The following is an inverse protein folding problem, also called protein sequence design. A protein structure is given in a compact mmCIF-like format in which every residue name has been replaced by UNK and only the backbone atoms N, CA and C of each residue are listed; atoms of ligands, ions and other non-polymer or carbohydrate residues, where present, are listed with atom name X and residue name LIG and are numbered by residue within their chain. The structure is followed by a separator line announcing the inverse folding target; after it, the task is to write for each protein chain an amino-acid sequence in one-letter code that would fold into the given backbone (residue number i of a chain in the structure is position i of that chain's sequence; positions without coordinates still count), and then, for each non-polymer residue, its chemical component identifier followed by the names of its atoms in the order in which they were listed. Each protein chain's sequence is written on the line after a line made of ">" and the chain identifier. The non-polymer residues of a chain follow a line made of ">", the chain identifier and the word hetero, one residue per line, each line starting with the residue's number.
data_IF_560904228830
#
_entry.id   IF_560904228830
#
_cell.length_a   1.000
_cell.length_b   1.000
_cell.length_c   1.000
_cell.angle_alpha   90.00
_cell.angle_beta   90.00
_cell.angle_gamma   90.00
#
_symmetry.space_group_name_H-M   'P 1'
#
loop_
_entity.id
_entity.type
_entity.pdbx_description
1 polymer ?
#
# COMPACT_ATOMS: atom_id res chain seq x y z
N UNK A 1 18.86 -16.97 11.95
CA UNK A 1 17.20 -17.08 10.72
C UNK A 1 16.27 -17.85 10.94
N UNK A 2 15.02 -18.11 10.77
CA UNK A 2 14.06 -19.17 10.85
C UNK A 2 14.86 -20.40 9.78
N UNK A 3 14.60 -21.53 9.96
CA UNK A 3 15.09 -22.78 8.97
C UNK A 3 14.06 -22.32 7.55
N UNK A 4 12.73 -21.76 7.32
CA UNK A 4 11.83 -21.56 6.42
C UNK A 4 12.61 -20.57 5.32
N UNK A 5 13.84 -19.68 6.19
CA UNK A 5 14.52 -18.61 5.54
C UNK A 5 15.68 -18.43 5.12
N UNK A 6 16.18 -19.99 4.69
CA UNK A 6 17.53 -19.97 4.60
C UNK A 6 17.32 -20.03 2.83
N UNK A 7 18.18 -19.83 1.97
CA UNK A 7 18.65 -19.57 0.26
C UNK A 7 17.79 -21.56 0.07
N UNK A 8 17.23 -21.22 -1.02
CA UNK A 8 16.75 -22.65 -1.96
C UNK A 8 17.98 -22.62 -3.47
N UNK A 9 19.03 -23.68 -3.21
CA UNK A 9 19.78 -23.20 -4.20
C UNK A 9 19.24 -24.23 -5.40
N UNK A 10 19.40 -23.82 -6.37
CA UNK A 10 18.99 -24.50 -8.10
C UNK A 10 20.28 -24.28 -9.40
N UNK A 11 20.00 -24.76 -9.81
CA UNK A 11 21.34 -25.23 -10.80
C UNK A 11 20.14 -24.88 -12.57
N UNK A 12 20.79 -24.09 -13.27
CA UNK A 12 19.99 -23.60 -14.58
C UNK A 12 20.07 -25.35 -15.28
N UNK A 13 18.99 -25.34 -15.83
CA UNK A 13 18.25 -26.61 -16.18
C UNK A 13 17.97 -27.47 -15.44
N UNK A 14 17.70 -27.35 -14.23
CA UNK A 14 17.40 -28.27 -13.14
C UNK A 14 16.40 -28.12 -11.98
N UNK A 15 15.27 -28.69 -12.61
CA UNK A 15 14.29 -27.65 -11.39
C UNK A 15 14.52 -28.32 -9.69
N UNK A 16 15.22 -29.16 -9.72
CA UNK A 16 15.67 -29.86 -8.10
C UNK A 16 15.88 -29.06 -7.31
N UNK A 17 15.47 -28.81 -6.04
CA UNK A 17 15.65 -27.69 -4.99
C UNK A 17 17.23 -28.63 -3.95
N UNK A 18 18.30 -28.16 -4.03
CA UNK A 18 19.24 -27.85 -2.98
C UNK A 18 18.95 -27.78 -1.90
N UNK A 19 19.78 -27.88 -0.78
CA UNK A 19 20.07 -27.65 0.65
C UNK A 19 20.91 -26.37 0.76
N UNK A 20 20.82 -25.30 0.86
CA UNK A 20 22.17 -24.40 1.59
C UNK A 20 22.84 -24.96 2.12
N UNK A 21 22.35 -25.75 3.19
CA UNK A 21 23.18 -25.98 4.65
C UNK A 21 23.63 -26.95 3.96
N UNK A 22 24.08 -27.89 2.90
CA UNK A 22 24.73 -29.15 2.14
C UNK A 22 26.19 -28.23 1.29
N UNK A 23 25.76 -27.24 0.68
CA UNK A 23 26.23 -26.95 -0.22
C UNK A 23 27.24 -27.34 0.15
N UNK A 24 28.31 -26.29 0.96
CA UNK A 24 30.11 -26.71 1.14
C UNK A 24 30.39 -28.28 1.42
N UNK A 25 29.18 -29.24 1.51
CA UNK A 25 29.76 -31.15 1.93
C UNK A 25 29.65 -31.28 0.45
N UNK A 26 28.77 -31.13 -0.61
CA UNK A 26 28.37 -31.18 -2.09
C UNK A 26 28.43 -30.62 -3.24
N UNK A 27 28.64 -29.23 -3.27
CA UNK A 27 29.05 -28.44 -4.45
C UNK A 27 29.53 -28.77 -5.46
N UNK A 28 30.92 -29.52 -5.20
CA UNK A 28 31.67 -30.47 -6.76
C UNK A 28 30.77 -31.42 -7.22
N UNK A 29 30.19 -32.22 -6.11
CA UNK A 29 29.35 -33.23 -6.39
C UNK A 29 28.18 -32.62 -7.52
N UNK A 30 27.71 -31.44 -7.23
CA UNK A 30 26.54 -30.98 -7.63
C UNK A 30 26.64 -30.57 -9.33
N UNK A 31 27.78 -29.80 -8.76
CA UNK A 31 28.20 -28.87 -10.03
C UNK A 31 28.87 -29.63 -11.28
N UNK A 32 29.17 -30.89 -11.08
CA UNK A 32 29.72 -32.17 -12.10
C UNK A 32 28.06 -32.68 -12.44
N UNK A 33 26.81 -32.94 -11.36
CA UNK A 33 26.16 -33.57 -11.63
C UNK A 33 24.85 -32.48 -12.84
N UNK A 34 25.84 -31.59 -12.71
CA UNK A 34 24.56 -30.17 -13.48
C UNK A 34 26.02 -29.82 -15.03
N UNK A 35 27.39 -30.31 -14.77
CA UNK A 35 28.05 -29.81 -15.70
C UNK A 35 27.14 -29.99 -17.53
N UNK A 36 27.53 -29.31 -18.54
CA UNK A 36 27.00 -29.58 -19.59
C UNK A 36 25.84 -29.65 -19.92
N UNK A 37 24.64 -29.34 -19.15
CA UNK A 37 23.60 -28.92 -18.90
C UNK A 37 23.15 -27.45 -19.83
N UNK A 38 22.47 -27.06 -21.01
CA UNK A 38 22.41 -26.17 -21.13
C UNK A 38 22.06 -24.37 -20.34
N UNK A 39 22.20 -23.95 -20.82
CA UNK A 39 22.38 -22.68 -19.46
C UNK A 39 20.46 -22.17 -19.71
N UNK A 40 19.32 -22.91 -19.22
CA UNK A 40 18.29 -22.68 -19.20
C UNK A 40 17.72 -22.44 -17.94
N UNK A 41 17.04 -21.25 -17.87
CA UNK A 41 16.06 -20.73 -16.60
C UNK A 41 14.68 -21.16 -16.70
N UNK A 42 14.35 -22.22 -17.35
CA UNK A 42 12.39 -22.16 -17.79
C UNK A 42 12.35 -22.96 -16.74
N UNK A 43 13.07 -24.24 -16.40
CA UNK A 43 12.47 -25.74 -15.46
C UNK A 43 12.52 -25.02 -13.61
N UNK A 44 13.53 -23.87 -13.09
CA UNK A 44 13.31 -23.26 -12.16
C UNK A 44 12.21 -22.52 -12.39
N UNK A 45 12.16 -21.63 -13.30
CA UNK A 45 10.89 -20.51 -13.47
C UNK A 45 9.78 -20.96 -13.09
N UNK A 46 9.09 -21.95 -13.90
CA UNK A 46 8.37 -23.13 -13.96
C UNK A 46 7.86 -23.75 -12.57
N UNK A 47 9.03 -24.03 -11.98
CA UNK A 47 8.86 -24.69 -9.99
C UNK A 47 8.27 -24.23 -9.61
N UNK A 48 8.93 -22.40 -9.84
CA UNK A 48 8.97 -21.46 -8.62
C UNK A 48 7.45 -20.10 -8.81
N UNK A 49 6.56 -20.29 -10.42
CA UNK A 49 5.77 -19.89 -10.50
C UNK A 49 4.37 -19.31 -10.01
N UNK A 50 4.47 -20.30 -9.04
CA UNK A 50 2.79 -20.18 -8.15
C UNK A 50 3.77 -19.20 -6.59
N UNK A 51 4.77 -18.95 -6.36
CA UNK A 51 5.20 -18.23 -5.52
C UNK A 51 5.19 -16.56 -6.21
N UNK A 52 4.64 -15.97 -5.12
CA UNK A 52 4.32 -14.14 -4.87
C UNK A 52 5.44 -13.51 -4.05
N UNK A 53 6.32 -13.96 -3.43
CA UNK A 53 7.19 -13.48 -2.39
C UNK A 53 8.60 -13.89 -2.17
N UNK A 54 8.95 -14.13 -3.24
CA UNK A 54 10.88 -14.78 -3.47
C UNK A 54 11.45 -13.50 -4.06
N UNK A 55 12.96 -13.59 -3.44
CA UNK A 55 13.91 -12.50 -4.09
C UNK A 55 14.67 -14.24 -4.78
N UNK A 56 14.72 -13.87 -6.09
CA UNK A 56 15.69 -14.60 -6.69
C UNK A 56 17.22 -14.18 -6.99
N UNK A 57 17.80 -14.62 -7.21
CA UNK A 57 19.15 -13.89 -7.66
C UNK A 57 19.66 -15.38 -8.50
N UNK A 58 20.50 -14.56 -9.86
CA UNK A 58 20.98 -15.58 -10.72
C UNK A 58 22.61 -15.24 -11.23
N UNK A 59 23.34 -16.17 -10.45
CA UNK A 59 24.70 -16.59 -10.66
C UNK A 59 25.04 -16.87 -11.71
N UNK A 60 25.77 -16.06 -12.90
CA UNK A 60 26.75 -17.35 -14.02
C UNK A 60 27.05 -16.47 -14.59
N UNK A 61 28.13 -17.14 -15.67
CA UNK A 61 28.89 -16.76 -16.26
C UNK A 61 28.72 -17.37 -18.03
N UNK A 62 27.78 -16.74 -18.34
CA UNK A 62 27.56 -17.10 -20.08
C UNK A 62 25.99 -16.92 -19.89
N UNK A 63 25.75 -16.85 -21.86
CA UNK A 63 24.60 -16.71 -21.79
C UNK A 63 23.18 -17.73 -21.31
N UNK A 64 22.21 -17.25 -20.96
CA UNK A 64 20.88 -17.87 -20.84
C UNK A 64 19.84 -18.15 -22.11
N UNK A 65 19.88 -19.27 -22.64
CA UNK A 65 19.46 -19.74 -23.60
C UNK A 65 17.74 -18.70 -23.68
N UNK A 66 17.29 -19.86 -23.12
CA UNK A 66 15.79 -19.61 -23.17
C UNK A 66 15.06 -17.93 -21.97
N UNK A 67 16.05 -17.14 -22.12
CA UNK A 67 15.26 -16.25 -21.06
C UNK A 67 14.77 -15.13 -21.71
N UNK A 68 14.76 -14.74 -23.64
CA UNK A 68 14.19 -14.63 -24.04
C UNK A 68 12.61 -14.88 -24.15
N UNK A 69 11.78 -16.01 -23.55
CA UNK A 69 10.59 -16.78 -23.37
C UNK A 69 10.18 -16.30 -22.18
N UNK A 70 10.50 -15.82 -21.27
CA UNK A 70 10.49 -14.80 -19.60
C UNK A 70 9.93 -13.75 -19.55
N UNK A 71 10.63 -12.79 -20.95
CA UNK A 71 10.00 -11.92 -21.02
C UNK A 71 9.05 -10.79 -20.20
N UNK A 72 9.15 -9.73 -19.65
CA UNK A 72 7.76 -9.64 -18.65
C UNK A 72 6.90 -10.24 -17.74
N UNK A 73 7.88 -11.51 -17.64
CA UNK A 73 7.61 -12.48 -16.79
C UNK A 73 7.66 -11.38 -14.83
N UNK A 74 7.24 -11.59 -13.89
CA UNK A 74 7.54 -11.24 -12.90
C UNK A 74 8.74 -11.73 -12.73
N UNK A 75 9.22 -13.15 -12.52
CA UNK A 75 10.27 -13.91 -11.87
C UNK A 75 11.61 -12.86 -12.45
N UNK A 76 11.68 -12.67 -13.44
CA UNK A 76 12.48 -11.99 -14.50
C UNK A 76 12.58 -10.79 -14.44
N UNK A 77 11.44 -10.64 -14.33
CA UNK A 77 12.02 -8.79 -14.00
C UNK A 77 12.39 -8.11 -12.46
N UNK A 78 12.06 -8.81 -11.34
CA UNK A 78 12.65 -8.70 -9.98
C UNK A 78 13.94 -9.53 -9.37
N UNK A 79 14.11 -10.71 -10.50
CA UNK A 79 15.78 -11.19 -10.76
C UNK A 79 17.09 -10.07 -10.12
N UNK A 80 17.26 -10.61 -9.39
CA UNK A 80 18.87 -9.86 -9.57
C UNK A 80 20.21 -10.53 -10.41
N UNK A 81 20.19 -10.18 -11.55
CA UNK A 81 21.25 -11.10 -12.39
C UNK A 81 22.93 -10.33 -12.24
N UNK A 82 23.53 -11.12 -11.72
CA UNK A 82 25.02 -11.38 -10.75
C UNK A 82 25.56 -12.20 -11.91
N UNK A 83 26.36 -11.32 -12.54
CA UNK A 83 27.74 -11.87 -13.81
C UNK A 83 28.93 -11.93 -12.94
N UNK A 84 29.05 -13.13 -13.31
CA UNK A 84 30.62 -13.67 -12.29
C UNK A 84 31.65 -14.45 -13.79
N UNK A 85 32.27 -13.04 -14.15
CA UNK A 85 33.57 -13.35 -15.55
C UNK A 85 32.90 -12.60 -16.41
N UNK A 86 33.36 -12.15 -17.76
CA UNK A 86 33.15 -11.44 -19.06
C UNK A 86 32.43 -11.60 -19.23
N UNK A 87 31.72 -12.76 -19.88
CA UNK A 87 30.59 -13.25 -20.57
C UNK A 87 29.31 -12.79 -20.13
N UNK A 88 28.43 -12.18 -20.67
CA UNK A 88 26.93 -11.41 -20.26
C UNK A 88 26.02 -13.07 -20.49
N UNK A 89 25.18 -12.78 -19.67
CA UNK A 89 23.76 -13.87 -19.36
C UNK A 89 22.85 -13.71 -19.68
N UNK A 90 22.58 -12.17 -19.94
CA UNK A 90 21.20 -11.42 -20.63
C UNK A 90 21.16 -11.04 -22.02
N UNK A 91 22.49 -11.04 -22.30
CA UNK A 91 22.55 -10.13 -23.81
C UNK A 91 21.85 -8.76 -23.82
N UNK A 92 22.50 -8.23 -22.72
CA UNK A 92 21.82 -6.55 -22.84
C UNK A 92 20.37 -6.56 -22.59
N UNK A 93 19.30 -7.75 -21.99
CA UNK A 93 17.94 -7.62 -21.71
C UNK A 93 17.42 -6.97 -20.12
N UNK A 94 18.63 -7.82 -19.34
CA UNK A 94 18.45 -6.85 -18.08
C UNK A 94 20.10 -6.43 -17.68
N UNK A 95 20.10 -5.58 -16.33
CA UNK A 95 20.80 -5.22 -15.99
C UNK A 95 21.05 -6.40 -15.34
N UNK A 96 22.73 -6.28 -15.81
CA UNK A 96 23.81 -7.59 -14.86
C UNK A 96 24.57 -6.89 -14.02
N UNK A 97 24.54 -6.74 -12.97
CA UNK A 97 26.28 -6.29 -12.16
C UNK A 97 26.86 -7.47 -11.39
N UNK A 98 27.74 -6.84 -10.99
CA UNK A 98 29.06 -7.97 -10.51
C UNK A 98 29.21 -7.57 -9.02
N UNK A 99 29.25 -8.49 -8.04
CA UNK A 99 29.12 -7.82 -6.73
C UNK A 99 30.46 -8.79 -6.23
N UNK A 100 30.82 -8.54 -5.14
CA UNK A 100 31.71 -9.29 -4.11
C UNK A 100 30.75 -9.93 -3.18
N UNK A 101 31.00 -11.03 -2.76
CA UNK A 101 30.53 -11.29 -1.70
C UNK A 101 29.51 -11.07 -1.02
N UNK A 102 29.93 -10.12 0.11
CA UNK A 102 30.04 -9.18 0.55
C UNK A 102 28.57 -8.35 0.29
N UNK A 103 28.72 -7.91 -0.47
CA UNK A 103 27.94 -7.07 -1.35
C UNK A 103 26.39 -7.40 -1.50
N UNK A 104 26.69 -9.10 -1.92
CA UNK A 104 25.83 -9.76 -2.42
C UNK A 104 25.09 -10.33 -0.87
N UNK A 105 25.89 -10.67 0.10
CA UNK A 105 25.26 -10.77 1.43
C UNK A 105 24.27 -9.98 2.24
N UNK A 106 24.62 -8.93 1.61
CA UNK A 106 24.00 -7.51 2.48
C UNK A 106 22.93 -6.91 1.38
N UNK A 107 22.98 -7.05 0.28
CA UNK A 107 21.73 -6.71 -0.84
C UNK A 107 20.78 -8.17 -0.54
N UNK A 108 21.32 -9.48 -0.31
CA UNK A 108 19.91 -10.69 0.13
C UNK A 108 19.89 -10.11 1.37
N UNK A 109 20.44 -10.08 2.54
CA UNK A 109 19.95 -9.69 4.28
C UNK A 109 19.40 -8.38 4.80
N UNK A 110 19.27 -7.48 3.36
CA UNK A 110 19.11 -6.12 3.41
C UNK A 110 17.10 -6.07 3.08
N UNK A 111 16.30 -6.69 3.76
CA UNK A 111 14.66 -6.55 3.26
C UNK A 111 14.54 -5.23 3.43
N UNK A 112 13.17 -5.19 2.59
CA UNK A 112 12.29 -3.85 3.08
C UNK A 112 11.87 -3.67 3.90
N UNK A 113 12.19 -2.64 4.75
CA UNK A 113 11.10 -2.37 6.01
C UNK A 113 9.96 -1.80 6.00
N UNK A 114 9.90 -0.74 5.03
CA UNK A 114 8.84 -0.25 4.87
C UNK A 114 8.63 0.95 3.23
N UNK A 115 7.44 1.21 2.82
CA UNK A 115 8.08 2.36 2.12
C UNK A 115 7.11 3.71 2.50
N UNK A 116 8.05 4.66 2.07
CA UNK A 116 7.63 5.83 2.44
C UNK A 116 7.15 6.93 1.29
N UNK A 117 6.31 7.89 0.89
CA UNK A 117 5.70 8.08 0.15
C UNK A 117 5.75 9.73 0.48
N UNK A 118 6.71 10.46 0.24
CA UNK A 118 6.24 11.87 0.36
C UNK A 118 7.33 13.09 -0.45
N UNK A 119 6.84 14.66 -0.60
CA UNK A 119 7.71 15.81 -1.53
C UNK A 119 7.53 16.90 -0.93
N UNK A 120 8.28 17.81 -1.14
CA UNK A 120 7.82 19.31 -1.16
C UNK A 120 6.29 19.52 -1.40
N UNK A 121 5.68 19.65 -0.89
CA UNK A 121 3.95 20.41 -0.56
C UNK A 121 3.10 18.90 -1.54
N UNK A 122 3.82 17.87 -1.36
CA UNK A 122 2.83 16.63 -1.31
C UNK A 122 1.90 16.04 0.05
N UNK A 123 0.98 15.93 -0.19
CA UNK A 123 -0.05 15.26 0.45
C UNK A 123 -0.44 14.22 0.06
N UNK A 124 -0.90 13.04 0.64
CA UNK A 124 -1.81 11.75 0.28
C UNK A 124 -3.05 12.48 0.64
N UNK A 125 -4.10 12.31 0.01
CA UNK A 125 -5.68 12.29 0.37
C UNK A 125 -6.29 11.17 0.21
N UNK A 126 -5.86 10.16 -0.41
CA UNK A 126 -6.34 8.90 -0.82
C UNK A 126 -4.99 7.54 -1.31
N UNK A 127 -5.66 6.49 -0.53
CA UNK A 127 -4.72 5.29 -1.04
C UNK A 127 -5.88 3.84 -1.24
N UNK A 128 -5.65 2.91 -1.58
CA UNK A 128 -6.10 1.78 -1.42
C UNK A 128 -5.89 0.39 -1.13
N UNK A 129 -4.51 1.08 -0.04
CA UNK A 129 -3.97 -0.44 0.73
C UNK A 129 -4.24 -0.12 2.39
N UNK A 130 -4.67 -0.78 3.17
CA UNK A 130 -5.33 -0.11 4.65
C UNK A 130 -3.75 -0.66 5.41
N UNK A 131 -2.50 -0.69 4.71
CA UNK A 131 -1.69 -1.45 5.58
C UNK A 131 -0.68 -0.39 5.98
N UNK A 132 -1.15 1.13 5.09
CA UNK A 132 -0.41 2.41 4.65
C UNK A 132 -1.21 3.28 5.36
N UNK A 133 -0.78 4.14 6.08
CA UNK A 133 -1.24 5.28 6.83
C UNK A 133 -0.06 6.41 7.09
N UNK A 134 -0.98 7.73 6.94
CA UNK A 134 -0.43 8.97 7.32
C UNK A 134 0.49 9.03 8.52
N UNK A 135 1.40 9.86 8.13
CA UNK A 135 2.51 9.71 9.75
C UNK A 135 3.52 11.43 9.14
N UNK A 136 3.51 12.02 10.24
CA UNK A 136 4.76 13.39 10.17
C UNK A 136 4.61 13.88 8.27
N UNK A 137 3.27 13.94 7.58
CA UNK A 137 3.43 14.73 6.80
C UNK A 137 3.98 13.37 5.84
N UNK A 138 4.33 12.42 5.79
CA UNK A 138 4.60 11.61 4.75
C UNK A 138 3.31 10.20 4.79
N UNK A 139 2.97 9.62 3.73
CA UNK A 139 2.58 8.28 3.50
C UNK A 139 3.16 7.39 4.09
N UNK A 140 3.11 6.21 4.80
CA UNK A 140 4.08 5.24 5.12
C UNK A 140 3.55 4.22 5.66
N UNK A 141 3.72 2.48 4.88
CA UNK A 141 2.98 1.60 5.07
C UNK A 141 4.24 0.58 5.12
N UNK A 142 3.78 -0.93 5.35
CA UNK A 142 4.71 -2.31 5.08
C UNK A 142 4.49 -2.43 3.64
N UNK A 143 5.30 -3.24 3.50
CA UNK A 143 5.74 -3.77 1.74
C UNK A 143 4.21 -4.14 1.24
N UNK A 144 3.41 -3.43 0.15
CA UNK A 144 2.86 -4.45 -0.78
C UNK A 144 3.22 -5.31 -2.38
N UNK A 145 2.58 -6.44 -1.96
CA UNK A 145 2.80 -7.42 -2.72
C UNK A 145 1.96 -6.69 -4.26
N UNK A 146 2.12 -5.60 -5.17
CA UNK A 146 1.65 -5.60 -6.06
C UNK A 146 2.02 -4.07 -6.35
N UNK A 147 0.81 -3.27 -6.55
CA UNK A 147 1.18 -1.57 -7.17
C UNK A 147 -0.26 -0.82 -5.84
N UNK A 148 0.46 -0.21 -5.08
CA UNK A 148 -0.45 0.81 -4.06
C UNK A 148 -1.04 1.94 -5.56
N UNK A 149 -2.09 2.25 -5.25
CA UNK A 149 -2.55 3.85 -5.77
C UNK A 149 -3.00 4.51 -4.92
N UNK A 150 -2.95 5.40 -5.21
CA UNK A 150 -2.81 6.75 -4.39
C UNK A 150 -3.12 8.15 -5.20
N UNK A 151 -4.06 8.86 -4.33
CA UNK A 151 -4.17 10.11 -4.69
C UNK A 151 -3.25 11.48 -3.94
N UNK A 152 -2.72 12.18 -4.85
CA UNK A 152 -1.92 13.31 -3.95
C UNK A 152 -2.10 14.73 -4.18
N UNK A 153 -2.33 15.53 -3.60
CA UNK A 153 -2.44 16.97 -3.61
C UNK A 153 -1.05 17.42 -3.76
N UNK A 154 -0.53 18.10 -4.71
CA UNK A 154 0.70 18.79 -4.89
C UNK A 154 1.30 19.95 -5.89
N UNK A 155 1.60 21.03 -5.37
CA UNK A 155 1.40 21.64 -6.43
C UNK A 155 2.77 21.89 -7.80
N UNK A 156 3.25 20.73 -7.68
CA UNK A 156 4.20 20.31 -8.69
C UNK A 156 3.69 18.72 -9.06
N UNK A 157 3.58 18.41 -10.35
CA UNK A 157 3.49 17.24 -10.68
C UNK A 157 4.65 16.17 -9.92
N UNK A 158 5.86 16.51 -10.08
CA UNK A 158 7.00 15.18 -9.48
C UNK A 158 7.39 15.56 -8.07
N UNK A 159 7.03 16.50 -7.37
CA UNK A 159 7.35 16.55 -6.21
C UNK A 159 6.81 15.25 -4.98
N UNK A 160 6.41 14.71 -5.28
CA UNK A 160 5.89 13.44 -4.71
C UNK A 160 6.68 12.20 -5.22
N UNK A 161 7.89 11.70 -4.16
CA UNK A 161 8.62 10.45 -4.20
C UNK A 161 8.25 9.36 -3.76
N UNK A 162 8.31 8.18 -4.36
CA UNK A 162 7.85 6.48 -3.45
C UNK A 162 9.56 6.21 -3.07
N UNK A 163 9.88 5.92 -1.69
CA UNK A 163 11.23 5.03 -1.84
C UNK A 163 10.50 3.98 -0.75
N UNK A 164 11.10 2.88 -1.53
CA UNK A 164 11.56 1.69 0.15
C UNK A 164 12.20 1.97 1.08
N UNK A 165 12.64 2.10 2.22
CA UNK A 165 13.40 2.07 3.16
C UNK A 165 13.88 0.86 3.34
N UNK A 166 15.19 -0.22 3.28
CA UNK A 166 15.57 -1.20 3.20
C UNK A 166 16.21 -0.93 4.88
N UNK A 167 16.40 -2.21 5.28
CA UNK A 167 16.85 -2.89 6.90
C UNK A 167 18.31 -1.76 7.29
N UNK A 168 19.28 -1.24 6.12
CA UNK A 168 20.29 -0.88 6.71
C UNK A 168 19.93 0.48 6.67
N UNK A 169 18.62 1.00 6.27
CA UNK A 169 18.69 2.45 6.24
C UNK A 169 18.61 3.15 4.38
N UNK A 170 19.48 2.48 3.77
CA UNK A 170 19.47 2.92 2.23
C UNK A 170 17.76 2.88 2.04
N UNK A 171 17.32 4.28 1.07
CA UNK A 171 16.16 4.80 0.50
C UNK A 171 16.46 4.36 -1.09
N UNK A 172 15.65 3.49 -1.74
CA UNK A 172 15.80 3.01 -3.15
C UNK A 172 14.22 3.82 -3.30
N UNK A 173 14.68 4.86 -4.51
CA UNK A 173 13.11 5.52 -5.15
C UNK A 173 12.38 3.92 -6.08
N UNK A 174 11.07 4.26 -5.94
CA UNK A 174 9.92 3.78 -6.51
C UNK A 174 9.48 4.69 -7.74
N UNK A 175 9.21 3.80 -8.97
CA UNK A 175 8.59 4.69 -9.93
C UNK A 175 6.80 5.58 -9.47
N UNK A 176 6.93 6.20 -9.60
CA UNK A 176 5.68 6.83 -9.91
C UNK A 176 5.04 6.94 -10.94
N UNK A 177 3.81 6.47 -11.44
CA UNK A 177 3.43 6.91 -12.41
C UNK A 177 1.41 7.36 -12.56
N UNK A 178 1.16 7.68 -13.71
CA UNK A 178 -0.26 8.09 -13.75
C UNK A 178 -1.12 6.96 -13.57
N UNK A 179 -1.83 7.00 -12.55
CA UNK A 179 -2.96 5.80 -12.81
C UNK A 179 -4.36 6.26 -12.94
N UNK A 180 -5.39 5.02 -13.24
CA UNK A 180 -6.35 5.24 -13.35
C UNK A 180 -7.56 5.71 -12.26
N UNK A 181 -8.03 7.14 -11.99
CA UNK A 181 -8.44 6.62 -10.32
C UNK A 181 -9.18 5.55 -10.44
N UNK A 182 -8.97 5.11 -9.04
CA UNK A 182 -9.74 4.21 -8.25
C UNK A 182 -11.20 4.19 -8.46
N UNK A 183 -12.18 3.25 -8.55
CA UNK A 183 -13.76 3.24 -8.49
C UNK A 183 -13.73 3.09 -6.90
N UNK A 184 -14.34 4.14 -6.62
CA UNK A 184 -14.87 3.92 -5.35
C UNK A 184 -16.06 3.36 -4.77
N UNK A 185 -16.45 3.04 -3.40
CA UNK A 185 -17.41 1.85 -3.14
C UNK A 185 -18.72 3.01 -3.77
N UNK A 186 -20.04 1.56 -4.38
CA UNK A 186 -21.12 2.71 -4.47
C UNK A 186 -21.51 2.81 -3.06
N UNK A 187 -22.65 4.02 -3.79
CA UNK A 187 -23.42 4.99 -2.73
C UNK A 187 -24.58 3.70 -2.09
N UNK A 188 -24.56 3.38 -0.43
CA UNK A 188 -26.14 2.83 0.05
C UNK A 188 -26.62 3.90 0.05
N UNK A 189 -27.80 3.42 -0.22
CA UNK A 189 -29.54 4.16 0.56
C UNK A 189 -29.43 4.22 1.83
N UNK A 190 -29.70 5.20 2.66
CA UNK A 190 -30.22 5.00 4.15
C UNK A 190 -31.38 4.85 4.41
N UNK A 191 -32.04 3.37 4.69
CA UNK A 191 -33.10 3.44 5.46
C UNK A 191 -33.77 4.41 5.83
N UNK A 192 -35.02 4.78 5.83
CA UNK A 192 -36.12 5.99 6.34
C UNK A 192 -35.78 6.41 7.51
N UNK A 193 -35.61 5.24 8.73
CA UNK A 193 -35.00 5.59 10.04
C UNK A 193 -33.97 6.42 10.12
N UNK A 194 -32.77 5.86 9.49
CA UNK A 194 -31.04 6.37 9.48
C UNK A 194 -31.32 7.95 8.48
N UNK A 195 -32.12 7.91 7.32
CA UNK A 195 -32.02 9.30 6.83
C UNK A 195 -32.71 10.31 7.77
N UNK A 196 -33.71 9.96 8.50
CA UNK A 196 -34.43 10.64 9.75
C UNK A 196 -33.40 10.94 10.50
N UNK A 197 -32.87 10.27 11.11
CA UNK A 197 -31.72 10.72 12.30
C UNK A 197 -30.58 11.59 11.43
N UNK A 198 -30.26 11.21 10.48
CA UNK A 198 -29.26 11.94 9.93
C UNK A 198 -30.23 13.16 9.54
N UNK A 199 -31.05 13.50 9.16
CA UNK A 199 -31.24 14.93 8.67
C UNK A 199 -31.69 15.78 10.38
N UNK A 200 -32.23 15.01 11.17
CA UNK A 200 -31.86 15.68 12.52
C UNK A 200 -30.51 16.18 13.37
N UNK A 201 -29.15 15.50 12.76
CA UNK A 201 -28.27 15.86 12.69
C UNK A 201 -27.48 17.04 12.32
N UNK A 202 -27.83 16.76 10.71
CA UNK A 202 -27.62 18.13 10.08
C UNK A 202 -28.22 19.50 10.46
N UNK A 203 -29.44 19.38 11.02
CA UNK A 203 -30.60 20.44 10.97
C UNK A 203 -30.34 21.24 12.32
N UNK A 204 -29.73 19.93 13.72
CA UNK A 204 -29.30 20.26 14.79
C UNK A 204 -28.54 20.28 15.82
N UNK A 205 -27.27 19.81 14.97
CA UNK A 205 -26.00 19.05 15.48
C UNK A 205 -26.14 17.61 16.16
N UNK A 206 -27.72 17.44 16.76
CA UNK A 206 -27.66 16.18 17.94
C UNK A 206 -29.08 15.47 17.01
N UNK A 207 -29.49 14.29 17.34
CA UNK A 207 -30.41 13.53 17.09
C UNK A 207 -31.01 12.60 17.97
N UNK A 208 -32.30 12.45 18.53
CA UNK A 208 -33.03 11.72 19.52
C UNK A 208 -32.70 10.07 19.28
N UNK A 209 -32.26 9.87 20.41
CA UNK A 209 -31.87 8.22 19.61
C UNK A 209 -33.10 7.41 20.10
N UNK A 210 -33.42 6.22 19.39
CA UNK A 210 -34.54 5.75 19.45
C UNK A 210 -34.50 4.37 20.66
N UNK A 211 -33.34 4.35 20.97
CA UNK A 211 -33.06 3.23 22.25
C UNK A 211 -33.22 3.71 23.41
N UNK A 212 -32.48 4.95 23.75
CA UNK A 212 -32.64 5.09 25.43
C UNK A 212 -33.51 6.73 24.78
N UNK A 213 -34.08 7.23 24.29
CA UNK A 213 -34.69 8.07 23.91
C UNK A 213 -34.27 9.50 24.49
N UNK A 214 -32.98 9.70 24.66
CA UNK A 214 -32.01 10.82 25.06
C UNK A 214 -31.13 11.02 23.73
N UNK A 215 -31.11 12.48 23.96
CA UNK A 215 -30.29 13.47 22.46
C UNK A 215 -28.34 12.98 22.63
N UNK A 216 -28.28 12.66 21.43
CA UNK A 216 -26.93 12.07 20.84
C UNK A 216 -26.37 13.27 19.94
N UNK A 217 -25.11 13.60 20.24
CA UNK A 217 -24.36 14.43 19.23
C UNK A 217 -24.37 14.08 17.92
N UNK A 218 -24.24 14.50 17.01
CA UNK A 218 -23.96 14.59 15.87
C UNK A 218 -22.84 13.77 15.36
N UNK A 219 -22.37 12.68 14.70
CA UNK A 219 -21.23 11.41 14.47
C UNK A 219 -21.14 10.79 15.50
N UNK A 220 -22.16 10.39 16.46
CA UNK A 220 -22.62 9.52 17.38
C UNK A 220 -22.89 8.00 16.84
N UNK A 221 -22.25 7.28 16.22
CA UNK A 221 -23.27 5.82 15.69
C UNK A 221 -24.27 4.73 16.53
N UNK A 222 -23.63 5.00 18.10
CA UNK A 222 -23.89 3.66 19.08
C UNK A 222 -24.58 4.28 20.35
N UNK A 223 -25.49 3.70 20.33
CA UNK A 223 -26.22 4.34 22.09
C UNK A 223 -25.07 4.41 23.00
N UNK A 224 -24.90 5.11 23.95
CA UNK A 224 -24.22 4.94 25.18
C UNK A 224 -24.85 3.75 26.42
N UNK A 225 -25.55 3.40 25.39
CA UNK A 225 -26.07 1.37 26.51
C UNK A 225 -25.57 1.01 25.15
N UNK A 226 -24.36 0.15 25.61
CA UNK A 226 -23.91 -0.49 24.65
C UNK A 226 -24.33 -1.97 24.28
N UNK A 227 -25.27 -2.30 25.51
CA UNK A 227 -26.05 -3.40 24.62
C UNK A 227 -27.12 -3.39 23.49
N UNK A 228 -27.64 -1.83 22.83
CA UNK A 228 -28.01 -1.15 22.09
C UNK A 228 -27.85 -1.98 20.60
N UNK A 229 -28.30 -1.93 19.55
CA UNK A 229 -27.73 -2.03 18.12
C UNK A 229 -27.15 -1.05 17.70
N UNK A 230 -26.49 -1.05 16.89
CA UNK A 230 -25.94 0.40 15.80
C UNK A 230 -27.10 1.46 15.81
N UNK A 231 -27.19 2.92 15.79
CA UNK A 231 -28.08 3.89 15.26
C UNK A 231 -28.39 3.79 13.97
N UNK A 232 -26.91 3.75 13.56
CA UNK A 232 -26.90 3.72 12.18
C UNK A 232 -26.12 2.64 11.34
N UNK A 233 -27.12 1.55 10.84
CA UNK A 233 -27.11 -0.05 11.01
C UNK A 233 -25.78 0.25 9.57
N UNK A 234 -26.56 0.80 8.39
CA UNK A 234 -25.59 0.51 7.34
C UNK A 234 -24.59 1.53 6.78
N UNK A 235 -24.38 2.35 7.87
CA UNK A 235 -23.02 2.77 8.22
C UNK A 235 -21.95 2.05 8.69
N UNK A 236 -22.38 1.33 9.76
CA UNK A 236 -21.80 0.28 10.81
C UNK A 236 -21.02 -0.40 9.80
N UNK A 237 -21.82 -1.40 8.83
CA UNK A 237 -21.59 -1.99 8.04
C UNK A 237 -19.84 -1.37 6.76
N UNK A 238 -20.35 -0.51 6.64
CA UNK A 238 -19.37 0.48 6.06
C UNK A 238 -17.98 0.16 6.17
N UNK A 239 -17.64 -0.49 7.66
CA UNK A 239 -16.28 0.01 8.45
C UNK A 239 -15.79 0.81 8.86
N UNK A 240 -14.83 0.82 9.44
CA UNK A 240 -14.49 1.92 10.40
C UNK A 240 -12.92 2.38 9.95
N UNK A 241 -12.33 2.66 8.80
CA UNK A 241 -11.02 2.07 7.89
C UNK A 241 -10.96 4.02 7.76
N UNK A 242 -11.50 5.22 8.10
CA UNK A 242 -11.14 6.36 7.96
C UNK A 242 -12.71 7.33 8.47
N UNK A 243 -13.37 7.37 7.25
CA UNK A 243 -14.80 8.48 6.94
C UNK A 243 -15.73 7.64 6.44
N UNK A 244 -16.70 8.13 6.57
CA UNK A 244 -18.35 7.61 5.71
C UNK A 244 -18.57 8.92 5.33
N UNK A 245 -18.80 9.00 3.59
CA UNK A 245 -19.29 10.25 3.10
C UNK A 245 -20.58 10.26 3.21
N UNK A 246 -21.49 11.10 3.32
CA UNK A 246 -22.83 11.39 3.41
C UNK A 246 -23.27 12.23 2.48
N UNK A 247 -24.35 11.60 1.62
CA UNK A 247 -25.34 12.26 0.48
C UNK A 247 -26.32 12.98 1.22
N UNK A 248 -26.45 14.43 1.66
CA UNK A 248 -27.98 14.76 1.89
C UNK A 248 -29.29 15.24 1.11
N UNK A 249 -29.54 14.42 0.23
CA UNK A 249 -30.38 14.64 -0.97
C UNK A 249 -31.67 14.86 -0.64
N UNK A 250 -32.54 15.56 -0.78
CA UNK A 250 -34.03 16.06 -0.39
C UNK A 250 -34.50 15.04 -0.07
N UNK A 251 -35.06 13.71 -1.46
CA UNK A 251 -35.67 12.79 -1.54
C UNK A 251 -35.13 11.26 -0.76
N UNK A 252 -33.47 11.52 -0.83
CA UNK A 252 -32.91 10.19 0.42
C UNK A 252 -31.53 10.32 -0.10
N UNK A 253 -31.16 10.22 1.41
CA UNK A 253 -29.94 9.89 2.18
C UNK A 253 -29.37 9.01 1.81
N UNK A 254 -28.00 8.95 1.37
CA UNK A 254 -27.14 8.01 1.09
C UNK A 254 -25.65 8.08 1.69
N UNK A 255 -25.14 7.06 2.43
CA UNK A 255 -23.84 6.85 2.77
C UNK A 255 -22.67 5.64 1.76
N UNK A 256 -21.71 6.29 2.23
CA UNK A 256 -20.23 5.74 1.29
C UNK A 256 -19.02 5.38 2.17
N UNK A 257 -18.72 4.45 2.47
CA UNK A 257 -17.33 4.67 3.09
C UNK A 257 -16.13 4.79 2.28
N UNK A 258 -15.37 5.89 2.99
CA UNK A 258 -13.88 6.60 2.18
C UNK A 258 -12.78 5.40 2.68
N UNK A 259 -12.04 5.01 1.59
CA UNK A 259 -11.53 3.64 1.82
C UNK A 259 -9.90 4.18 2.54
N UNK A 260 -9.79 5.61 2.82
CA UNK A 260 -8.63 5.35 3.60
C UNK A 260 -8.21 6.51 5.04
N UNK A 261 -7.68 6.87 5.55
CA UNK A 261 -7.37 7.67 6.79
C UNK A 261 -7.65 9.03 6.73
N UNK A 262 -7.13 9.62 5.14
CA UNK A 262 -7.46 10.60 4.80
C UNK A 262 -8.76 11.06 3.54
N UNK A 263 -8.87 12.33 3.98
CA UNK A 263 -10.22 12.72 2.64
C UNK A 263 -9.77 14.22 2.15
N UNK A 264 -9.78 14.46 1.19
CA UNK A 264 -9.56 15.99 0.38
C UNK A 264 -10.70 16.31 0.73
N UNK A 265 -11.28 18.28 1.10
CA UNK A 265 -11.98 18.86 1.63
C UNK A 265 -12.03 19.75 0.64
N UNK A 266 -10.64 20.25 0.48
CA UNK A 266 -10.64 21.38 -0.29
C UNK A 266 -9.04 21.13 -1.43
N UNK A 267 -8.75 21.93 -2.20
CA UNK A 267 -7.48 21.86 -2.91
C UNK A 267 -6.38 21.98 -2.16
N UNK A 268 -6.65 22.96 -0.94
CA UNK A 268 -5.60 22.93 -0.12
C UNK A 268 -5.88 23.02 0.98
N UNK A 269 -6.75 21.86 1.81
CA UNK A 269 -7.71 20.99 2.86
C UNK A 269 -7.73 19.57 2.99
N UNK A 270 -7.00 19.05 3.84
CA UNK A 270 -7.32 17.90 4.14
C UNK A 270 -7.31 17.45 4.83
N UNK A 271 -8.52 16.48 5.43
CA UNK A 271 -9.21 15.94 6.88
C UNK A 271 -8.20 14.54 6.93
N UNK A 272 -7.24 14.08 8.23
CA UNK A 272 -6.92 13.07 8.56
C UNK A 272 -7.06 12.64 9.89
N UNK A 273 -7.56 11.09 9.54
CA UNK A 273 -7.50 10.63 10.99
C UNK A 273 -6.92 9.78 11.70
N UNK A 274 -6.60 10.73 12.88
CA UNK A 274 -5.83 10.52 13.93
C UNK A 274 -5.94 8.51 14.79
N UNK A 275 -5.41 8.57 15.91
CA UNK A 275 -5.09 6.84 16.35
C UNK A 275 -5.90 6.96 17.81
N UNK A 276 -6.74 8.11 17.74
CA UNK A 276 -7.63 8.61 18.84
C UNK A 276 -8.75 8.41 18.19
N UNK A 277 -9.08 7.96 16.96
CA UNK A 277 -9.98 8.08 16.38
C UNK A 277 -10.89 9.39 16.13
N UNK A 278 -10.55 10.55 16.38
CA UNK A 278 -10.82 12.27 15.87
C UNK A 278 -10.07 12.20 14.24
N UNK A 279 -10.27 13.80 13.65
CA UNK A 279 -9.84 13.76 12.67
C UNK A 279 -9.11 15.07 12.67
N UNK A 280 -7.82 15.64 12.31
CA UNK A 280 -7.56 16.34 12.29
C UNK A 280 -7.56 17.59 11.10
N UNK A 281 -7.24 18.60 10.80
CA UNK A 281 -7.81 19.26 9.58
C UNK A 281 -6.04 19.97 9.02
N UNK A 282 -5.69 19.09 7.88
CA UNK A 282 -4.50 19.92 7.50
C UNK A 282 -4.20 20.54 6.21
N UNK A 283 -3.80 22.25 6.60
CA UNK A 283 -4.11 22.95 5.22
C UNK A 283 -2.87 22.87 4.65
N UNK A 284 -2.37 23.63 3.44
CA UNK A 284 -1.21 23.71 2.87
C UNK A 284 -0.79 25.05 3.11
N UNK A 285 0.43 25.37 3.27
CA UNK A 285 0.76 26.73 3.33
C UNK A 285 1.58 27.11 2.28
N UNK A 286 1.41 27.44 0.99
CA UNK A 286 2.20 27.85 -0.04
C UNK A 286 3.50 29.04 0.48
N UNK A 287 3.41 29.82 1.19
CA UNK A 287 4.67 30.26 1.96
C UNK A 287 5.56 29.40 1.97
N UNK A 288 5.57 28.13 2.57
CA UNK A 288 6.66 27.34 3.22
C UNK A 288 6.96 26.26 2.37
N UNK A 289 5.51 25.85 1.30
CA UNK A 289 5.16 24.69 0.84
C UNK A 289 5.33 23.42 1.52
N UNK A 290 4.74 24.06 2.82
CA UNK A 290 4.32 22.30 3.65
C UNK A 290 2.74 22.76 4.08
N UNK A 291 2.42 21.31 4.34
CA UNK A 291 0.89 20.74 4.80
C UNK A 291 1.34 20.95 6.53
N UNK A 292 -0.11 21.43 6.92
CA UNK A 292 0.78 21.79 8.77
C UNK A 292 -1.00 21.80 9.14
N UNK A 293 -0.70 21.16 10.19
CA UNK A 293 -2.16 20.80 11.04
C UNK A 293 -2.82 21.84 11.71
N UNK A 294 -3.82 22.45 11.32
CA UNK A 294 -4.66 23.25 11.86
C UNK A 294 -5.44 23.58 13.72
N UNK A 295 -5.39 24.38 13.85
CA UNK A 295 -6.40 24.41 15.00
C UNK A 295 -7.80 24.35 15.14
N UNK A 296 -7.92 24.51 13.92
CA UNK A 296 -9.74 23.93 13.31
C UNK A 296 -9.92 22.40 14.01
N UNK A 297 -11.28 22.45 14.69
CA UNK A 297 -11.65 20.92 14.57
C UNK A 297 -12.60 20.88 13.68
N UNK A 298 -12.44 19.53 12.87
CA UNK A 298 -13.00 18.27 12.01
C UNK A 298 -14.35 18.26 13.04
N UNK A 299 -16.14 19.29 12.67
CA UNK A 299 -17.03 18.81 12.72
C UNK A 299 -17.37 17.51 12.65
N UNK A 300 -18.69 16.89 13.43
CA UNK A 300 -19.11 15.92 13.08
C UNK A 300 -19.80 15.41 11.80
N UNK A 301 -20.34 16.23 11.58
CA UNK A 301 -21.10 16.84 10.35
C UNK A 301 -19.80 17.75 9.25
N UNK A 302 -18.85 17.44 8.60
CA UNK A 302 -17.87 18.54 7.95
C UNK A 302 -18.54 18.01 6.60
N UNK A 303 -18.54 19.49 6.22
CA UNK A 303 -19.09 19.73 4.81
C UNK A 303 -17.50 19.72 3.73
N UNK A 304 -18.15 18.81 2.86
CA UNK A 304 -17.31 18.38 1.72
C UNK A 304 -17.30 18.85 0.48
N UNK A 305 -18.66 19.14 -0.47
CA UNK A 305 -18.67 19.52 -1.56
C UNK A 305 -20.41 19.41 -1.74
N UNK A 306 -21.52 20.39 -2.31
CA UNK A 306 -22.86 20.56 -2.00
C UNK A 306 -23.39 20.36 -0.57
N UNK A 307 -24.23 18.67 -1.13
CA UNK A 307 -25.07 18.07 -0.04
C UNK A 307 -23.91 16.87 0.50
N UNK A 308 -22.89 16.96 0.03
CA UNK A 308 -22.45 16.00 0.65
C UNK A 308 -21.22 16.28 1.77
N UNK A 309 -21.53 15.45 3.00
CA UNK A 309 -20.47 15.61 4.20
C UNK A 309 -20.11 14.18 4.34
N UNK A 310 -19.19 15.02 5.30
CA UNK A 310 -18.21 13.75 5.72
C UNK A 310 -18.39 13.54 7.04
N UNK A 311 -18.15 12.31 7.63
CA UNK A 311 -17.92 11.98 8.99
C UNK A 311 -16.77 11.13 9.88
N UNK A 312 -16.04 10.94 10.73
CA UNK A 312 -15.03 9.98 11.36
C UNK A 312 -16.05 9.11 11.40
N UNK A 313 -15.45 7.62 11.33
CA UNK A 313 -15.93 6.42 11.62
C UNK A 313 -15.15 5.38 12.77
#
# INVERSE_FOLDING_TARGET
>A
MPAESWPRIFFLGNPQIHDASEFLANADRWFQANAGRGSFISPVFEALQAETDIAIVIVGNGMIFDLPDWHGHNLAEHAIWCRYGPAEMTAGKYSEESYTVEQMVEKLSNPALRIEISGPGAMPFYWDDSAFRWEQGKLVGAKTTGSLTLGLLSPEPDAAKAHVVLSNGIRRELPLANAEPLRLPDWKNLPGKEDNLLRQCLRQGKYRCPHCNQDHAAGQWRCMDGSAPPVFPVMEEMGKQGFCLVNSEPWQGQGRAHPCGALKLADDLVAVRQSDGAAALVRFDPRNNTWRVTNDKFGPMQPVVNKIHAMVM
#
